data_IF_102822174132
#
_entry.id   IF_102822174132
#
_cell.length_a   1.000
_cell.length_b   1.000
_cell.length_c   1.000
_cell.angle_alpha   90.00
_cell.angle_beta   90.00
_cell.angle_gamma   90.00
#
_symmetry.space_group_name_H-M   'P 1'
#
loop_
_entity.id
_entity.type
_entity.pdbx_description
1 polymer ?
#
# COMPACT_ATOMS: atom_id res chain seq x y z
N UNK A 1 23.11 -62.90 47.57
CA UNK A 1 23.22 -60.76 48.26
C UNK A 1 23.46 -60.06 46.78
N UNK A 2 23.48 -60.50 45.45
CA UNK A 2 23.25 -60.15 44.26
C UNK A 2 21.44 -60.05 43.59
N UNK A 3 20.63 -60.91 44.48
CA UNK A 3 19.56 -60.30 43.56
C UNK A 3 18.53 -59.17 44.41
N UNK A 4 19.23 -58.97 45.72
CA UNK A 4 18.61 -57.50 45.97
C UNK A 4 19.30 -56.20 45.37
N UNK A 5 20.64 -56.38 45.12
CA UNK A 5 20.77 -55.34 44.40
C UNK A 5 20.60 -54.98 43.07
N UNK A 6 20.46 -55.77 42.23
CA UNK A 6 19.56 -55.67 41.03
C UNK A 6 17.96 -55.14 41.18
N UNK A 7 17.65 -55.45 42.40
CA UNK A 7 16.10 -54.92 42.91
C UNK A 7 16.51 -53.34 43.25
N UNK A 8 17.12 -52.74 44.10
CA UNK A 8 17.48 -51.75 44.28
C UNK A 8 18.17 -50.41 43.55
N UNK A 9 18.70 -51.15 42.35
CA UNK A 9 19.38 -50.61 41.42
C UNK A 9 18.39 -50.16 40.02
N UNK A 10 17.30 -51.24 40.12
CA UNK A 10 15.90 -50.62 39.31
C UNK A 10 15.24 -49.73 40.28
N UNK A 11 14.92 -49.76 41.14
CA UNK A 11 13.83 -48.49 41.87
C UNK A 11 14.88 -47.50 41.99
N UNK A 12 16.65 -47.37 41.96
CA UNK A 12 16.99 -46.06 41.79
C UNK A 12 16.65 -45.50 40.41
N UNK A 13 16.88 -46.07 39.16
CA UNK A 13 16.92 -45.87 38.03
C UNK A 13 15.33 -45.15 37.43
N UNK A 14 14.34 -45.73 38.38
CA UNK A 14 13.16 -45.51 38.00
C UNK A 14 12.86 -44.13 38.56
N UNK A 15 13.49 -43.54 40.06
CA UNK A 15 13.67 -42.67 40.18
C UNK A 15 14.09 -41.18 39.71
N UNK A 16 15.63 -41.58 38.91
CA UNK A 16 15.99 -40.94 37.99
C UNK A 16 15.50 -40.59 36.50
N UNK A 17 14.88 -41.37 36.33
CA UNK A 17 14.10 -41.56 34.68
C UNK A 17 12.73 -40.08 35.49
N UNK A 18 12.11 -40.80 36.29
CA UNK A 18 11.00 -39.57 36.55
C UNK A 18 11.32 -37.89 36.80
N UNK A 19 12.69 -38.09 37.77
CA UNK A 19 13.53 -36.95 38.19
C UNK A 19 13.95 -35.91 36.64
N UNK A 20 14.46 -36.80 35.47
CA UNK A 20 14.40 -36.26 34.54
C UNK A 20 13.10 -36.17 33.40
N UNK A 21 11.95 -36.97 33.60
CA UNK A 21 11.18 -36.19 32.85
C UNK A 21 10.83 -34.62 33.75
N UNK A 22 11.01 -35.13 35.07
CA UNK A 22 10.24 -33.74 35.62
C UNK A 22 11.09 -32.13 35.33
N UNK A 23 12.85 -32.70 34.66
CA UNK A 23 13.43 -31.39 34.04
C UNK A 23 12.96 -31.17 32.99
N UNK A 24 12.04 -31.73 31.72
CA UNK A 24 11.42 -31.59 30.76
C UNK A 24 10.79 -30.68 30.53
N UNK A 25 9.57 -30.52 31.65
CA UNK A 25 9.05 -29.47 31.67
C UNK A 25 9.12 -27.71 31.88
N UNK A 26 10.47 -27.57 32.34
CA UNK A 26 10.89 -25.99 32.47
C UNK A 26 11.50 -25.60 30.99
N UNK A 27 11.95 -26.96 30.75
CA UNK A 27 12.69 -26.82 29.39
C UNK A 27 11.67 -26.36 28.57
N UNK A 28 10.82 -27.33 28.00
CA UNK A 28 9.70 -26.64 26.98
C UNK A 28 9.09 -25.71 27.20
N UNK A 29 8.58 -25.08 28.77
CA UNK A 29 8.48 -23.68 28.66
C UNK A 29 9.37 -22.39 28.51
N UNK A 30 10.19 -22.89 28.95
CA UNK A 30 11.93 -22.11 28.35
C UNK A 30 11.57 -21.51 26.76
N UNK A 31 11.09 -22.90 25.88
CA UNK A 31 11.40 -22.97 24.39
C UNK A 31 9.96 -22.19 24.44
N UNK A 32 9.06 -22.46 24.55
CA UNK A 32 8.11 -21.72 24.43
C UNK A 32 7.84 -20.02 24.55
N UNK A 33 8.63 -19.58 25.54
CA UNK A 33 8.76 -18.16 26.48
C UNK A 33 9.73 -17.89 24.97
N UNK A 34 10.77 -18.51 24.58
CA UNK A 34 11.49 -17.85 23.10
C UNK A 34 10.69 -17.92 21.86
N UNK A 35 9.38 -18.96 21.66
CA UNK A 35 8.74 -18.65 20.59
C UNK A 35 8.11 -17.54 20.94
N UNK A 36 7.42 -17.09 21.87
CA UNK A 36 6.72 -16.08 22.30
C UNK A 36 7.44 -14.58 21.67
N UNK A 37 8.28 -14.53 22.37
CA UNK A 37 9.63 -13.63 21.89
C UNK A 37 9.81 -13.24 20.25
N UNK A 38 9.87 -14.26 19.97
CA UNK A 38 10.11 -13.83 18.62
C UNK A 38 8.80 -13.29 18.01
N UNK A 39 7.57 -13.90 17.94
CA UNK A 39 6.25 -13.39 17.44
C UNK A 39 6.19 -12.07 18.16
N UNK A 40 6.49 -11.64 19.29
CA UNK A 40 6.54 -10.46 19.67
C UNK A 40 7.15 -9.49 19.04
N UNK A 41 8.47 -9.71 18.41
CA UNK A 41 9.47 -9.72 17.78
C UNK A 41 8.89 -9.13 16.30
N UNK A 42 8.43 -10.32 15.77
CA UNK A 42 7.77 -10.06 14.23
C UNK A 42 6.31 -9.70 14.34
N UNK A 43 5.59 -9.27 15.39
CA UNK A 43 4.85 -8.20 15.28
C UNK A 43 5.04 -6.30 15.69
N UNK A 44 6.25 -6.90 15.93
CA UNK A 44 6.96 -5.20 16.49
C UNK A 44 7.89 -5.05 15.52
N UNK A 45 7.83 -5.48 14.09
CA UNK A 45 8.26 -5.23 13.20
C UNK A 45 7.51 -5.01 12.12
N UNK A 46 6.19 -5.94 11.89
CA UNK A 46 4.66 -5.73 11.38
C UNK A 46 4.24 -4.34 11.54
N UNK A 47 4.28 -3.86 12.58
CA UNK A 47 3.87 -2.46 13.21
C UNK A 47 4.39 -1.49 12.24
N UNK A 48 6.10 -1.49 12.10
CA UNK A 48 6.48 -0.54 11.86
C UNK A 48 6.71 -0.82 9.56
N UNK A 49 6.38 -2.05 9.37
CA UNK A 49 6.04 -1.74 8.19
C UNK A 49 4.94 -1.44 7.46
N UNK A 50 3.93 -1.34 8.52
CA UNK A 50 2.27 -1.32 8.12
C UNK A 50 2.76 0.35 8.50
N UNK A 51 3.36 1.39 9.43
CA UNK A 51 3.35 2.49 9.15
C UNK A 51 4.51 3.20 8.17
N UNK A 52 5.07 2.36 7.54
CA UNK A 52 5.89 2.75 6.35
C UNK A 52 4.93 2.80 5.21
N UNK A 53 4.31 1.41 5.08
CA UNK A 53 3.40 0.95 3.49
C UNK A 53 2.21 2.57 3.62
N UNK A 54 1.95 2.72 5.16
CA UNK A 54 0.98 4.04 5.01
C UNK A 54 1.24 4.91 4.80
N UNK A 55 2.79 5.77 5.22
CA UNK A 55 3.22 7.00 4.64
C UNK A 55 3.40 6.83 3.23
N UNK A 56 4.13 5.71 2.55
CA UNK A 56 3.93 5.62 1.26
C UNK A 56 2.84 5.58 0.58
N UNK A 57 1.67 5.27 1.12
CA UNK A 57 0.32 5.26 0.04
C UNK A 57 -0.24 6.57 0.86
N UNK A 58 0.10 7.58 1.70
CA UNK A 58 -0.65 8.80 1.66
C UNK A 58 0.14 9.71 0.69
N UNK A 59 1.36 9.13 0.68
CA UNK A 59 1.98 10.51 -0.27
C UNK A 59 1.49 10.13 -1.52
N UNK A 60 1.33 8.95 -2.23
CA UNK A 60 1.02 8.69 -3.37
C UNK A 60 -0.68 8.71 -3.58
N UNK A 61 -1.35 9.01 -2.45
CA UNK A 61 -2.51 9.31 -3.10
C UNK A 61 -2.72 11.06 -2.79
N UNK A 62 -2.03 11.70 -1.70
CA UNK A 62 -1.68 12.91 -1.86
C UNK A 62 -1.30 13.63 -3.57
N UNK A 63 -0.51 12.77 -3.68
CA UNK A 63 0.07 13.63 -4.99
C UNK A 63 -1.48 12.93 -6.61
N UNK A 64 -2.03 12.01 -6.62
CA UNK A 64 -3.17 11.66 -7.31
C UNK A 64 -4.04 12.83 -7.02
N UNK A 65 -4.37 13.31 -5.62
CA UNK A 65 -5.36 14.33 -5.22
C UNK A 65 -5.32 15.69 -5.82
N UNK A 66 -3.31 15.96 -5.79
CA UNK A 66 -3.09 17.14 -6.14
C UNK A 66 -3.30 17.32 -7.43
N UNK A 67 -3.12 16.37 -8.58
CA UNK A 67 -3.28 15.83 -10.01
C UNK A 67 -4.58 16.32 -10.08
N UNK A 68 -5.67 15.37 -9.67
CA UNK A 68 -6.86 16.29 -9.73
C UNK A 68 -7.49 17.66 -9.37
N UNK A 69 -6.87 18.17 -8.37
CA UNK A 69 -7.43 19.45 -8.00
C UNK A 69 -6.53 20.60 -9.10
N UNK A 70 -5.33 20.31 -9.48
CA UNK A 70 -5.20 21.04 -10.47
C UNK A 70 -5.80 20.83 -11.95
N UNK A 71 -6.17 20.25 -12.43
CA UNK A 71 -6.95 19.56 -13.23
C UNK A 71 -8.37 20.21 -13.38
N UNK A 72 -9.13 19.72 -12.42
CA UNK A 72 -10.68 20.47 -12.19
C UNK A 72 -10.49 21.68 -11.44
N UNK A 73 -9.94 22.06 -10.50
CA UNK A 73 -10.15 23.78 -10.11
C UNK A 73 -8.84 24.53 -10.16
N UNK A 74 -7.19 24.48 -10.18
CA UNK A 74 -6.37 25.14 -10.34
C UNK A 74 -5.69 25.29 -11.49
N UNK A 75 -6.27 24.56 -12.90
CA UNK A 75 -6.32 24.66 -13.86
C UNK A 75 -4.80 25.36 -13.82
N UNK A 76 -3.43 24.63 -13.51
CA UNK A 76 -2.32 25.14 -13.49
C UNK A 76 -1.31 23.97 -14.32
N UNK A 77 -2.35 23.11 -15.27
CA UNK A 77 -1.88 22.54 -16.54
C UNK A 77 -1.56 23.19 -17.67
N UNK A 78 -0.21 22.97 -18.00
CA UNK A 78 0.47 24.11 -19.21
C UNK A 78 -0.32 24.12 -20.25
N UNK A 79 -1.03 25.27 -20.94
CA UNK A 79 -1.07 25.22 -22.08
C UNK A 79 -1.29 24.30 -23.45
N UNK A 80 -1.98 23.46 -24.00
CA UNK A 80 -1.67 22.89 -24.87
C UNK A 80 -1.39 23.56 -26.10
N UNK A 81 -0.65 23.04 -27.30
CA UNK A 81 -0.37 23.73 -28.47
C UNK A 81 -1.84 24.81 -28.91
N UNK A 82 -2.67 23.98 -29.15
CA UNK A 82 -4.20 24.50 -29.35
C UNK A 82 -4.85 25.67 -28.59
N UNK A 83 -4.38 25.99 -27.72
CA UNK A 83 -4.11 27.28 -27.10
C UNK A 83 -3.79 28.24 -27.08
N UNK A 84 -2.61 28.24 -27.66
CA UNK A 84 -1.50 29.29 -28.19
C UNK A 84 -2.34 29.68 -29.73
N UNK A 85 -2.14 31.05 -29.78
CA UNK A 85 -2.40 31.74 -31.25
C UNK A 85 -0.98 31.35 -32.10
N UNK A 86 -1.58 30.51 -33.57
CA UNK A 86 -0.25 30.71 -34.32
C UNK A 86 0.28 31.43 -34.59
N UNK A 87 0.21 32.77 -35.18
CA UNK A 87 0.36 33.45 -35.85
C UNK A 87 -0.07 34.94 -35.16
N UNK A 88 1.24 35.90 -35.37
CA UNK A 88 0.29 37.59 -35.41
C UNK A 88 -0.70 37.72 -36.05
N UNK A 89 -1.16 37.41 -37.23
CA UNK A 89 -2.30 37.93 -38.11
C UNK A 89 -3.55 37.68 -36.97
N UNK A 90 -3.57 36.23 -36.58
CA UNK A 90 -4.66 35.34 -35.79
C UNK A 90 -4.49 36.11 -34.29
N UNK A 91 -3.56 36.51 -34.11
CA UNK A 91 -3.47 37.43 -32.21
C UNK A 91 -4.06 38.89 -32.99
N UNK A 92 -4.05 39.56 -33.91
CA UNK A 92 -4.43 40.41 -34.28
C UNK A 92 -6.21 40.73 -34.72
N UNK A 93 -6.19 39.81 -34.83
CA UNK A 93 -8.18 39.47 -34.70
C UNK A 93 -8.73 39.17 -33.74
N UNK A 94 -7.73 39.01 -32.65
CA UNK A 94 -8.90 38.75 -31.15
C UNK A 94 -9.15 39.77 -31.06
N UNK A 95 -10.20 40.24 -30.36
CA UNK A 95 -11.12 41.32 -30.26
C UNK A 95 -11.36 40.70 -28.40
N UNK A 96 -10.53 41.04 -27.44
CA UNK A 96 -11.02 40.42 -26.12
C UNK A 96 -11.81 41.48 -25.70
N UNK A 97 -12.65 42.24 -26.35
CA UNK A 97 -13.57 43.25 -26.33
C UNK A 97 -15.41 42.79 -26.77
N UNK A 98 -14.92 41.99 -27.32
CA UNK A 98 -16.25 41.57 -28.37
C UNK A 98 -17.52 40.28 -27.24
N UNK A 99 -18.56 40.59 -26.98
CA UNK A 99 -19.41 39.84 -26.20
C UNK A 99 -19.95 38.62 -26.83
N UNK A 100 -19.84 37.30 -26.00
CA UNK A 100 -19.95 36.19 -26.52
C UNK A 100 -19.25 35.39 -27.56
N UNK A 101 -17.82 35.25 -27.35
CA UNK A 101 -16.85 34.76 -28.07
C UNK A 101 -15.97 34.04 -26.73
N UNK A 102 -16.10 32.69 -26.97
CA UNK A 102 -15.66 31.52 -26.02
C UNK A 102 -15.06 32.30 -24.49
N UNK A 103 -15.56 32.48 -23.18
CA UNK A 103 -15.03 32.61 -22.20
C UNK A 103 -13.30 33.00 -21.95
N UNK A 104 -12.41 33.91 -23.28
CA UNK A 104 -11.73 34.49 -23.07
C UNK A 104 -11.48 35.50 -22.04
N UNK A 105 -10.96 34.43 -20.69
CA UNK A 105 -10.13 35.34 -19.65
C UNK A 105 -8.88 35.57 -19.86
N UNK A 106 -8.27 36.85 -20.16
CA UNK A 106 -7.54 37.20 -20.12
C UNK A 106 -6.68 37.27 -18.94
N UNK A 107 -5.74 36.36 -18.71
CA UNK A 107 -4.52 36.69 -17.35
C UNK A 107 -4.07 38.08 -17.41
N UNK A 108 -4.51 38.96 -16.70
CA UNK A 108 -3.77 39.90 -16.06
C UNK A 108 -2.89 39.35 -14.70
N UNK A 109 -1.77 39.36 -15.10
CA UNK A 109 -0.65 39.05 -13.56
C UNK A 109 -0.92 41.11 -13.60
N UNK A 110 -1.40 41.21 -12.17
CA UNK A 110 -0.76 42.00 -11.18
C UNK A 110 -0.06 41.98 -9.79
N UNK A 111 0.89 41.93 -10.15
CA UNK A 111 2.31 42.15 -9.63
C UNK A 111 2.05 42.50 -8.28
N UNK A 112 1.73 41.65 -7.19
CA UNK A 112 1.36 41.75 -5.47
C UNK A 112 2.72 42.39 -5.59
N UNK A 113 1.89 43.27 -4.49
CA UNK A 113 3.33 44.61 -3.75
C UNK A 113 4.23 43.75 -3.03
N UNK A 114 4.87 43.78 -2.74
CA UNK A 114 6.16 42.71 -1.88
C UNK A 114 5.19 42.73 -0.52
N UNK A 115 5.22 41.44 0.17
CA UNK A 115 4.36 41.55 1.22
C UNK A 115 5.47 41.27 2.39
N UNK A 116 5.62 42.82 2.74
CA UNK A 116 6.60 43.28 4.52
C UNK A 116 6.34 41.33 4.87
N UNK A 117 6.98 40.69 5.18
CA UNK A 117 6.74 39.61 6.11
C UNK A 117 7.25 40.16 7.37
N UNK A 118 5.95 40.13 8.37
CA UNK A 118 5.96 40.54 10.00
C UNK A 118 6.36 38.99 10.19
N UNK A 119 7.30 39.24 10.90
CA UNK A 119 7.73 37.57 11.89
C UNK A 119 6.74 37.04 12.66
N UNK A 120 5.56 36.72 12.35
CA UNK A 120 5.01 35.68 13.30
C UNK A 120 5.59 34.68 13.53
N UNK A 121 6.59 34.18 14.64
CA UNK A 121 6.93 32.75 14.87
C UNK A 121 6.30 31.56 14.61
N UNK A 122 6.85 31.05 13.44
CA UNK A 122 6.28 29.44 13.26
C UNK A 122 7.95 29.23 13.43
N UNK A 123 7.59 27.81 14.49
CA UNK A 123 9.19 27.13 14.04
C UNK A 123 9.55 26.41 12.90
N UNK A 124 10.42 26.66 12.39
CA UNK A 124 10.95 25.62 11.10
C UNK A 124 10.60 24.36 11.34
N UNK A 125 10.02 23.90 10.47
CA UNK A 125 10.16 22.82 10.23
C UNK A 125 10.96 22.05 8.83
N UNK A 126 11.94 21.73 8.67
CA UNK A 126 13.40 22.15 7.97
C UNK A 126 12.69 20.85 7.17
N UNK A 127 12.56 21.22 5.67
CA UNK A 127 12.38 20.66 4.55
C UNK A 127 13.27 20.75 3.70
N UNK A 128 14.84 19.51 3.79
CA UNK A 128 15.56 19.60 2.39
C UNK A 128 15.23 20.15 1.29
N UNK A 129 15.26 20.56 0.45
CA UNK A 129 14.63 20.91 -1.19
C UNK A 129 16.17 20.62 -1.44
N UNK A 130 15.91 18.78 -2.58
CA UNK A 130 16.36 18.51 -3.08
C UNK A 130 16.47 19.22 -4.35
N UNK A 131 17.24 19.85 -5.25
CA UNK A 131 17.72 20.36 -6.43
C UNK A 131 17.06 18.97 -7.34
N UNK A 132 16.00 19.13 -7.95
CA UNK A 132 15.62 18.63 -9.49
C UNK A 132 16.70 19.75 -10.78
N UNK A 133 17.06 18.32 -11.78
CA UNK A 133 17.82 18.77 -13.31
C UNK A 133 16.59 18.49 -13.90
N UNK A 134 16.13 19.65 -14.98
CA UNK A 134 15.28 19.20 -15.70
C UNK A 134 15.77 18.31 -16.67
N UNK A 135 15.09 17.56 -16.93
CA UNK A 135 14.87 16.51 -18.35
C UNK A 135 14.69 16.95 -19.37
N UNK A 136 15.35 16.74 -20.73
CA UNK A 136 14.47 17.06 -21.79
C UNK A 136 13.58 16.47 -22.78
N UNK A 137 12.54 16.91 -22.83
CA UNK A 137 12.03 16.30 -24.02
C UNK A 137 11.76 15.57 -25.37
N UNK A 138 10.95 14.75 -25.37
CA UNK A 138 11.67 13.79 -26.71
C UNK A 138 10.67 14.94 -27.91
N UNK A 139 11.49 14.98 -29.18
CA UNK A 139 10.49 15.84 -30.11
C UNK A 139 8.83 14.53 -30.80
N UNK A 140 8.06 15.49 -31.65
CA UNK A 140 6.57 15.10 -31.73
C UNK A 140 6.50 14.17 -32.75
N UNK A 141 5.88 13.42 -32.76
CA UNK A 141 5.38 12.05 -33.46
C UNK A 141 3.65 12.62 -34.40
N UNK A 142 4.03 12.34 -35.87
CA UNK A 142 2.47 13.30 -36.61
C UNK A 142 1.45 12.93 -36.03
N UNK A 143 0.43 13.75 -37.16
CA UNK A 143 -0.76 13.79 -36.78
C UNK A 143 -1.90 12.41 -37.06
N UNK A 144 -2.94 12.71 -36.78
CA UNK A 144 -4.24 11.69 -36.26
C UNK A 144 -4.94 10.90 -37.57
N UNK A 145 -5.47 9.59 -37.14
CA UNK A 145 -6.20 9.06 -38.00
C UNK A 145 -7.87 9.23 -37.35
N UNK A 146 -8.76 9.74 -38.43
CA UNK A 146 -10.46 9.35 -38.18
C UNK A 146 -10.99 8.07 -37.27
N UNK A 147 -11.87 8.42 -36.09
CA UNK A 147 -12.67 7.67 -35.50
C UNK A 147 -14.00 6.79 -35.89
N UNK A 148 -13.48 5.61 -35.49
CA UNK A 148 -14.94 4.90 -35.84
C UNK A 148 -15.94 4.71 -34.56
N UNK A 149 -17.52 4.77 -34.40
CA UNK A 149 -18.02 4.78 -33.11
C UNK A 149 -17.98 3.73 -32.67
N UNK A 150 -17.25 3.60 -30.92
CA UNK A 150 -17.83 2.47 -29.85
C UNK A 150 -18.73 2.65 -28.97
N UNK A 151 -19.80 2.00 -28.99
CA UNK A 151 -20.69 1.90 -28.11
C UNK A 151 -20.65 2.16 -26.99
N UNK A 152 -21.41 2.91 -26.37
CA UNK A 152 -21.68 3.40 -25.03
C UNK A 152 -21.53 2.25 -23.96
N UNK A 153 -20.72 2.10 -23.19
CA UNK A 153 -20.57 1.30 -22.03
C UNK A 153 -21.48 2.13 -20.88
N UNK A 154 -22.53 1.69 -20.46
CA UNK A 154 -23.26 1.94 -19.50
C UNK A 154 -22.51 2.35 -18.05
N UNK A 155 -22.89 2.57 -17.42
CA UNK A 155 -21.58 3.51 -16.08
C UNK A 155 -22.93 2.57 -15.22
N UNK A 156 -21.89 1.29 -14.81
CA UNK A 156 -22.56 0.48 -13.22
C UNK A 156 -21.74 1.03 -12.27
N UNK A 157 -22.76 1.57 -11.64
CA UNK A 157 -22.24 2.23 -9.88
C UNK A 157 -21.48 1.72 -9.30
N UNK A 158 -20.51 1.92 -8.62
CA UNK A 158 -19.05 1.45 -8.28
C UNK A 158 -19.16 0.49 -6.68
N UNK A 159 -20.36 0.72 -6.14
CA UNK A 159 -20.60 0.24 -5.07
C UNK A 159 -21.28 -1.51 -5.05
N UNK A 160 -21.83 -1.96 -5.73
CA UNK A 160 -22.35 -3.07 -6.16
C UNK A 160 -21.40 -4.23 -6.26
N UNK A 161 -20.33 -4.05 -7.06
CA UNK A 161 -18.60 -4.62 -7.47
C UNK A 161 -17.95 -4.81 -5.85
N UNK A 162 -17.98 -4.03 -5.38
CA UNK A 162 -17.01 -4.24 -3.89
C UNK A 162 -17.74 -5.43 -2.89
N UNK A 163 -19.00 -5.19 -2.93
CA UNK A 163 -19.97 -6.25 -2.34
C UNK A 163 -19.44 -7.69 -2.72
N UNK A 164 -19.76 -7.29 -3.96
CA UNK A 164 -20.08 -8.73 -4.67
C UNK A 164 -18.25 -9.60 -4.40
N UNK A 165 -17.31 -8.83 -4.10
CA UNK A 165 -15.89 -9.25 -4.05
C UNK A 165 -15.58 -9.69 -2.73
N UNK A 166 -16.11 -9.38 -1.87
CA UNK A 166 -15.76 -9.18 -0.58
C UNK A 166 -16.69 -10.68 0.12
N UNK A 167 -18.38 -10.42 -0.45
CA UNK A 167 -18.98 -11.88 -0.27
C UNK A 167 -18.22 -12.97 -0.89
N UNK A 168 -17.77 -12.79 -2.23
CA UNK A 168 -16.92 -14.04 -2.85
C UNK A 168 -15.67 -14.45 -1.92
N UNK A 169 -14.67 -12.94 -1.51
CA UNK A 169 -13.32 -13.81 -0.59
C UNK A 169 -14.14 -14.21 0.97
N UNK A 170 -15.61 -13.92 1.39
CA UNK A 170 -16.22 -14.59 2.39
C UNK A 170 -16.11 -15.75 1.88
N UNK A 171 -16.93 -16.21 1.03
CA UNK A 171 -17.28 -17.59 0.00
C UNK A 171 -16.12 -18.80 0.07
N UNK A 172 -15.05 -18.24 -0.03
CA UNK A 172 -13.77 -18.65 -0.39
C UNK A 172 -13.34 -19.00 1.01
N UNK A 173 -13.19 -18.20 2.05
CA UNK A 173 -12.30 -18.22 3.67
C UNK A 173 -13.44 -19.51 3.81
N UNK A 174 -15.24 -19.49 4.06
CA UNK A 174 -15.54 -20.41 4.33
C UNK A 174 -15.05 -22.11 4.26
N UNK A 175 -15.05 -21.79 2.79
CA UNK A 175 -14.18 -23.78 1.98
C UNK A 175 -12.91 -23.85 2.14
N UNK A 176 -12.35 -22.65 2.50
CA UNK A 176 -10.51 -23.24 2.78
C UNK A 176 -11.02 -23.56 4.46
N UNK A 177 -11.46 -22.83 5.04
CA UNK A 177 -11.39 -22.97 6.74
C UNK A 177 -12.32 -24.38 7.34
N UNK A 178 -13.28 -24.47 5.94
CA UNK A 178 -13.64 -26.04 6.55
C UNK A 178 -13.58 -27.26 7.49
N UNK A 179 -14.02 -27.47 8.40
CA UNK A 179 -13.39 -28.81 9.48
C UNK A 179 -12.59 -30.21 8.48
N UNK A 180 -13.61 -30.32 7.67
CA UNK A 180 -13.05 -31.06 6.61
C UNK A 180 -11.93 -31.15 5.84
N UNK A 181 -11.39 -29.97 5.49
CA UNK A 181 -10.21 -29.60 4.69
C UNK A 181 -8.64 -29.43 5.89
N UNK A 182 -9.66 -29.33 7.14
CA UNK A 182 -8.44 -29.15 7.98
C UNK A 182 -8.20 -30.89 8.35
N UNK A 183 -9.37 -31.21 8.38
CA UNK A 183 -9.30 -33.19 8.50
C UNK A 183 -8.10 -32.97 7.70
N UNK A 184 -8.42 -33.02 6.67
CA UNK A 184 -7.58 -33.62 5.04
C UNK A 184 -6.17 -33.27 5.26
N UNK A 185 -5.59 -32.26 5.59
CA UNK A 185 -4.22 -31.56 5.50
C UNK A 185 -3.13 -32.26 6.70
N UNK A 186 -4.85 -32.64 8.23
CA UNK A 186 -3.91 -33.32 9.22
C UNK A 186 -3.53 -34.76 8.87
N UNK A 187 -5.10 -35.48 7.88
CA UNK A 187 -4.55 -37.01 7.91
C UNK A 187 -3.67 -37.21 6.83
N UNK A 188 -2.77 -36.25 5.44
CA UNK A 188 -2.31 -36.40 4.71
C UNK A 188 -0.85 -36.47 5.47
N UNK A 189 -0.69 -35.03 5.94
CA UNK A 189 0.41 -34.92 7.24
C UNK A 189 0.65 -35.68 7.82
N UNK A 190 -0.33 -37.05 8.54
CA UNK A 190 0.10 -38.21 9.67
C UNK A 190 0.63 -39.30 8.65
N UNK A 191 0.15 -39.35 7.28
CA UNK A 191 0.05 -40.45 6.22
C UNK A 191 1.37 -40.33 5.82
N UNK A 192 2.19 -39.05 5.60
CA UNK A 192 3.17 -38.15 5.05
C UNK A 192 4.52 -38.69 6.53
N UNK A 193 4.31 -38.40 7.14
CA UNK A 193 5.52 -38.63 8.57
C UNK A 193 5.20 -40.35 9.06
N UNK A 194 4.48 -40.80 8.28
CA UNK A 194 4.41 -42.33 8.77
C UNK A 194 5.05 -43.04 7.43
N UNK A 195 4.94 -42.59 6.09
CA UNK A 195 6.01 -42.93 5.26
C UNK A 195 7.37 -42.79 5.03
N UNK A 196 7.75 -41.54 5.92
CA UNK A 196 9.29 -40.81 5.85
C UNK A 196 9.74 -41.49 7.44
N UNK A 197 9.51 -42.32 7.45
CA UNK A 197 9.72 -43.68 8.94
C UNK A 197 9.80 -45.33 8.13
#
# INVERSE_FOLDING_TARGET
>A
MLGLAWKTLGWFLAGVAVALGFLLVPLQVAAERKKLDHTVADIAQAHRDIRALETEFETRANLAQLDQWNNDTLRLVAPGAGQFVADEAALAAIDVHQPGTADIQTASFVPAPPVTESPAAAAPAQVETAAVTPVRAPAPVAAPAKPAPVAAVAAVKPTTAKRAKAQAVAMLDRKLLSDSTVGDLLSSARAESRRAR
#
